data_IF_886240619588
#
_entry.id   IF_886240619588
#
_cell.length_a   1.000
_cell.length_b   1.000
_cell.length_c   1.000
_cell.angle_alpha   90.00
_cell.angle_beta   90.00
_cell.angle_gamma   90.00
#
_symmetry.space_group_name_H-M   'P 1'
#
loop_
_entity.id
_entity.type
_entity.pdbx_description
1 polymer ?
#
# COMPACT_ATOMS: atom_id res chain seq x y z
N UNK A 1 -33.87 -8.85 -29.43
CA UNK A 1 -32.60 -8.48 -28.81
C UNK A 1 -32.65 -8.34 -27.33
N UNK A 2 -32.12 -8.68 -26.79
CA UNK A 2 -32.09 -8.77 -25.31
C UNK A 2 -31.29 -7.22 -24.69
N UNK A 3 -31.83 -6.73 -24.25
CA UNK A 3 -31.94 -5.37 -23.73
C UNK A 3 -30.62 -4.91 -22.90
N UNK A 4 -29.59 -5.02 -23.10
CA UNK A 4 -28.02 -5.27 -22.02
C UNK A 4 -27.63 -3.61 -21.83
N UNK A 5 -28.46 -2.82 -21.50
CA UNK A 5 -28.85 -1.91 -20.04
C UNK A 5 -28.21 -2.54 -19.03
N UNK A 6 -26.69 -2.95 -18.53
CA UNK A 6 -26.51 -3.08 -17.44
C UNK A 6 -26.50 -1.67 -16.29
N UNK A 7 -27.42 -2.32 -15.03
CA UNK A 7 -27.79 -0.90 -14.16
C UNK A 7 -26.47 -0.02 -13.98
N UNK A 8 -26.65 1.09 -14.57
CA UNK A 8 -25.72 2.50 -13.89
C UNK A 8 -25.54 2.14 -12.29
N UNK A 9 -24.54 2.15 -12.04
CA UNK A 9 -24.12 2.46 -10.64
C UNK A 9 -24.77 3.58 -10.10
N UNK A 10 -25.67 3.31 -9.01
CA UNK A 10 -25.74 4.66 -8.39
C UNK A 10 -24.99 5.24 -7.98
N UNK A 11 -24.94 6.80 -7.75
CA UNK A 11 -24.06 7.63 -7.65
C UNK A 11 -23.44 7.33 -6.05
N UNK A 12 -23.89 6.84 -4.87
CA UNK A 12 -23.61 6.48 -3.27
C UNK A 12 -23.03 5.28 -3.50
N UNK A 13 -22.96 4.44 -4.67
CA UNK A 13 -22.02 3.19 -4.92
C UNK A 13 -20.82 3.75 -5.33
N UNK A 14 -20.87 4.46 -6.38
CA UNK A 14 -19.36 4.85 -6.88
C UNK A 14 -18.27 5.29 -5.99
N UNK A 15 -18.71 6.09 -5.02
CA UNK A 15 -18.36 7.06 -4.02
C UNK A 15 -17.93 5.90 -2.55
N UNK A 16 -19.02 4.80 -2.32
CA UNK A 16 -18.40 3.69 -1.41
C UNK A 16 -17.24 2.63 -2.02
N UNK A 17 -17.57 2.39 -3.47
CA UNK A 17 -16.03 1.84 -3.85
C UNK A 17 -15.01 2.43 -4.01
N UNK A 18 -14.94 3.45 -4.16
CA UNK A 18 -13.92 4.50 -4.48
C UNK A 18 -13.42 4.15 -2.94
N UNK A 19 -13.70 4.76 -2.31
CA UNK A 19 -13.63 4.28 -0.75
C UNK A 19 -12.80 3.20 -0.17
N UNK A 20 -13.61 2.47 -0.41
CA UNK A 20 -13.11 1.17 -0.48
C UNK A 20 -11.52 0.71 -1.27
N UNK A 21 -11.70 0.76 -2.03
CA UNK A 21 -10.52 0.77 -3.13
C UNK A 21 -8.98 1.47 -2.38
N UNK A 22 -9.52 2.98 -2.33
CA UNK A 22 -8.57 4.21 -1.34
C UNK A 22 -8.19 3.45 -0.32
N UNK A 23 -8.93 3.00 0.59
CA UNK A 23 -8.82 2.56 1.74
C UNK A 23 -7.77 1.50 1.73
N UNK A 24 -7.94 0.17 0.12
CA UNK A 24 -6.99 -0.93 0.64
C UNK A 24 -5.65 -0.22 -0.19
N UNK A 25 -5.48 0.93 -0.66
CA UNK A 25 -4.39 1.10 -1.43
C UNK A 25 -3.38 2.06 -0.27
N UNK A 26 -4.59 2.90 0.22
CA UNK A 26 -3.70 3.89 1.50
C UNK A 26 -3.12 2.98 2.64
N UNK A 27 -2.62 1.88 2.94
CA UNK A 27 -1.76 1.43 3.88
C UNK A 27 -0.73 2.00 4.31
N UNK A 28 -0.22 1.18 5.16
CA UNK A 28 1.32 2.11 6.27
C UNK A 28 2.75 2.53 5.18
N UNK A 29 2.59 1.66 4.04
CA UNK A 29 3.38 2.23 2.98
C UNK A 29 3.73 3.43 2.47
N UNK A 30 1.96 3.65 2.11
CA UNK A 30 1.58 4.85 1.67
C UNK A 30 1.69 6.42 2.88
N UNK A 31 1.82 5.75 3.85
CA UNK A 31 2.05 6.65 5.08
C UNK A 31 3.42 7.11 5.68
N UNK A 32 4.75 5.85 5.54
CA UNK A 32 5.61 6.03 5.34
C UNK A 32 6.95 6.88 3.91
N UNK A 33 6.44 5.92 3.20
CA UNK A 33 7.26 5.81 2.09
C UNK A 33 7.11 7.90 1.19
N UNK A 34 5.63 8.46 1.37
CA UNK A 34 5.83 10.20 0.98
C UNK A 34 7.12 10.95 1.37
N UNK A 35 6.51 10.88 2.81
CA UNK A 35 7.65 11.68 3.65
C UNK A 35 9.40 11.24 3.40
N UNK A 36 9.67 9.96 3.28
CA UNK A 36 10.70 9.67 2.94
C UNK A 36 11.29 9.79 1.84
N UNK A 37 10.69 10.12 0.47
CA UNK A 37 10.62 10.58 -0.36
C UNK A 37 10.97 11.52 -0.36
N UNK A 38 10.27 12.52 -0.03
CA UNK A 38 10.00 14.11 -0.13
C UNK A 38 11.57 14.57 1.17
N UNK A 39 11.90 14.31 1.64
CA UNK A 39 13.75 14.03 2.42
C UNK A 39 14.46 14.26 1.75
N UNK A 40 13.94 12.88 0.88
CA UNK A 40 15.44 12.68 0.06
C UNK A 40 15.42 13.56 -1.27
N UNK A 41 14.49 13.86 -1.51
CA UNK A 41 14.70 14.52 -2.87
C UNK A 41 14.54 16.21 -2.66
N UNK A 42 14.26 16.61 -1.47
CA UNK A 42 14.30 18.04 -1.01
C UNK A 42 13.32 18.91 -2.19
N UNK A 43 14.14 20.03 -2.54
CA UNK A 43 13.15 20.65 -3.54
C UNK A 43 12.76 20.19 -4.54
N UNK A 44 13.01 18.88 -5.40
CA UNK A 44 12.52 18.51 -6.17
C UNK A 44 11.71 17.52 -5.51
N UNK A 45 10.87 17.74 -4.70
CA UNK A 45 9.95 16.18 -4.32
C UNK A 45 8.53 16.48 -5.20
N UNK A 46 8.03 17.27 -6.17
CA UNK A 46 7.10 17.23 -7.08
C UNK A 46 7.96 16.15 -8.06
N UNK A 47 8.97 16.09 -8.26
CA UNK A 47 9.28 15.19 -9.39
C UNK A 47 9.58 13.99 -9.00
N UNK A 48 10.00 13.65 -7.41
CA UNK A 48 10.06 12.35 -7.05
C UNK A 48 8.57 11.62 -7.08
N UNK A 49 7.74 12.41 -6.41
CA UNK A 49 6.43 12.28 -6.34
C UNK A 49 5.59 12.11 -7.71
N UNK A 50 5.94 12.79 -8.60
CA UNK A 50 5.53 11.90 -10.39
C UNK A 50 5.66 10.94 -10.83
N UNK A 51 7.25 10.31 -10.14
CA UNK A 51 7.93 8.95 -10.39
C UNK A 51 6.95 7.91 -9.38
N UNK A 52 6.75 7.95 -8.14
CA UNK A 52 6.05 7.55 -6.51
C UNK A 52 4.34 7.53 -7.47
N UNK A 53 3.76 8.33 -7.38
CA UNK A 53 2.12 8.62 -8.17
C UNK A 53 2.31 7.00 -9.38
N UNK A 54 3.07 7.19 -10.31
CA UNK A 54 2.97 6.63 -11.40
C UNK A 54 3.29 5.21 -11.18
N UNK A 55 3.75 4.88 -10.28
CA UNK A 55 4.43 3.49 -9.74
C UNK A 55 3.66 3.21 -8.82
N UNK A 56 3.10 3.87 -8.01
CA UNK A 56 2.28 2.86 -7.30
C UNK A 56 0.90 3.10 -7.83
N UNK A 57 0.19 4.45 -7.57
CA UNK A 57 -0.91 4.99 -7.89
C UNK A 57 -1.28 3.85 -9.40
N UNK A 58 -0.79 4.52 -10.13
CA UNK A 58 -0.77 4.15 -11.58
C UNK A 58 -0.97 2.73 -11.98
N UNK A 59 0.31 1.56 -11.63
CA UNK A 59 -0.28 0.82 -11.66
C UNK A 59 -1.43 -0.08 -11.11
N UNK A 60 -1.60 -0.04 -9.52
CA UNK A 60 -2.39 0.01 -9.05
C UNK A 60 -3.87 0.11 -9.47
N UNK A 61 -3.99 1.06 -10.27
CA UNK A 61 -5.13 1.26 -11.63
C UNK A 61 -4.95 0.38 -12.43
N UNK A 62 -3.96 0.61 -12.95
CA UNK A 62 -3.90 -0.51 -14.63
C UNK A 62 -4.37 -2.17 -14.49
N UNK A 63 -3.67 -2.67 -13.11
CA UNK A 63 -4.19 -3.56 -12.62
C UNK A 63 -5.47 -3.95 -12.48
N UNK A 64 -6.22 -2.99 -11.54
CA UNK A 64 -7.86 -3.49 -11.07
C UNK A 64 -8.32 -3.06 -12.89
N UNK A 65 -8.44 -2.23 -13.54
CA UNK A 65 -8.28 -1.97 -14.72
C UNK A 65 -8.66 -3.49 -15.66
N UNK A 66 -7.23 -4.04 -15.72
CA UNK A 66 -7.07 -5.12 -16.10
C UNK A 66 -8.55 -6.34 -16.02
N UNK A 67 -8.18 -6.29 -14.84
CA UNK A 67 -9.19 -7.69 -14.21
C UNK A 67 -10.74 -7.20 -14.33
N UNK A 68 -11.00 -5.79 -14.57
CA UNK A 68 -12.12 -5.31 -15.13
C UNK A 68 -12.67 -5.63 -16.18
N UNK A 69 -11.79 -5.37 -17.21
CA UNK A 69 -11.64 -4.98 -18.76
C UNK A 69 -11.96 -7.18 -18.89
N UNK A 70 -11.60 -7.70 -18.09
CA UNK A 70 -11.76 -9.14 -18.93
C UNK A 70 -13.27 -9.76 -18.63
N UNK A 71 -14.29 -8.77 -17.80
CA UNK A 71 -15.43 -9.22 -17.34
C UNK A 71 -15.84 -10.31 -16.46
N UNK A 72 -14.99 -11.28 -16.40
CA UNK A 72 -15.02 -12.55 -15.31
C UNK A 72 -14.80 -12.43 -14.05
N UNK A 73 -14.01 -11.01 -13.56
CA UNK A 73 -14.46 -10.47 -12.60
C UNK A 73 -13.13 -11.17 -11.56
N UNK A 74 -12.33 -12.34 -12.03
CA UNK A 74 -11.56 -12.65 -11.42
C UNK A 74 -10.02 -12.62 -12.08
N UNK A 75 -8.75 -12.56 -11.37
CA UNK A 75 -7.87 -12.45 -11.45
C UNK A 75 -6.92 -13.74 -12.56
N UNK A 76 -8.23 -14.83 -12.70
CA UNK A 76 -8.11 -16.37 -13.60
C UNK A 76 -7.95 -15.80 -14.92
N UNK A 77 -8.83 -14.09 -15.08
CA UNK A 77 -9.64 -14.33 -16.50
C UNK A 77 -7.99 -13.32 -17.07
N UNK A 78 -7.38 -13.04 -16.46
CA UNK A 78 -5.82 -11.77 -16.67
C UNK A 78 -4.84 -12.92 -16.92
N UNK A 79 -4.29 -14.29 -15.78
CA UNK A 79 -3.42 -15.18 -15.94
C UNK A 79 -3.89 -16.34 -16.92
N UNK A 80 -4.90 -16.73 -17.15
CA UNK A 80 -4.96 -17.85 -18.43
C UNK A 80 -4.59 -17.68 -19.37
N UNK A 81 -4.46 -16.36 -19.71
CA UNK A 81 -4.15 -15.78 -21.01
C UNK A 81 -2.88 -16.51 -21.44
N UNK A 82 -2.07 -16.89 -20.66
CA UNK A 82 -0.70 -17.89 -20.63
C UNK A 82 -0.93 -19.10 -20.51
N UNK A 83 -2.24 -19.63 -20.45
CA UNK A 83 -2.10 -20.99 -19.86
C UNK A 83 -2.97 -21.13 -19.04
N UNK A 84 -3.22 -22.25 -18.24
CA UNK A 84 -4.69 -22.22 -16.76
C UNK A 84 -3.26 -22.99 -16.07
N UNK A 85 -2.68 -24.22 -16.35
CA UNK A 85 -1.20 -24.30 -15.46
C UNK A 85 -0.22 -23.39 -15.34
N UNK A 86 0.12 -22.68 -16.38
CA UNK A 86 1.21 -22.01 -15.50
C UNK A 86 0.71 -20.35 -15.22
N UNK A 87 -0.48 -20.45 -15.59
CA UNK A 87 -1.39 -19.09 -14.85
C UNK A 87 -1.67 -19.45 -13.23
N UNK A 88 -1.61 -20.78 -12.84
CA UNK A 88 -2.06 -21.09 -11.24
C UNK A 88 -0.91 -20.96 -10.62
N UNK A 89 0.05 -21.74 -11.49
CA UNK A 89 1.21 -21.45 -10.88
C UNK A 89 1.79 -20.21 -10.77
N UNK A 90 1.41 -18.85 -11.51
CA UNK A 90 2.06 -17.47 -11.31
C UNK A 90 1.26 -17.43 -9.93
N UNK A 91 0.00 -17.35 -10.12
CA UNK A 91 -1.05 -16.76 -9.06
C UNK A 91 -0.33 -17.38 -7.85
N UNK A 92 -0.20 -18.48 -7.79
CA UNK A 92 0.26 -19.08 -6.55
C UNK A 92 1.17 -18.62 -5.88
N UNK A 93 2.38 -18.38 -7.33
CA UNK A 93 3.97 -17.78 -6.20
C UNK A 93 3.72 -16.45 -6.36
N UNK A 94 2.80 -15.66 -6.72
CA UNK A 94 2.62 -14.23 -6.17
C UNK A 94 1.83 -14.82 -4.42
N UNK A 95 1.04 -15.28 -4.27
CA UNK A 95 0.48 -15.50 -2.84
C UNK A 95 1.39 -15.84 -1.69
N UNK A 96 2.81 -16.88 -2.24
CA UNK A 96 3.49 -17.27 -1.44
C UNK A 96 4.42 -15.89 -1.05
N UNK A 97 4.82 -14.85 -2.09
CA UNK A 97 5.41 -13.95 -2.07
C UNK A 97 4.81 -12.78 -0.95
N UNK A 98 3.38 -12.41 -1.49
CA UNK A 98 2.60 -12.01 -0.94
C UNK A 98 2.20 -12.02 0.72
N UNK A 99 2.40 -13.41 0.72
CA UNK A 99 1.92 -13.78 2.28
C UNK A 99 3.15 -14.19 3.20
N UNK A 100 3.66 -15.16 3.36
CA UNK A 100 4.60 -15.75 4.21
C UNK A 100 6.45 -15.78 3.77
N UNK A 101 6.75 -15.34 2.55
CA UNK A 101 7.86 -15.41 2.41
C UNK A 101 8.39 -14.05 2.15
N UNK A 102 7.78 -12.77 1.59
CA UNK A 102 8.46 -11.64 1.88
C UNK A 102 8.01 -10.46 2.32
N UNK A 103 6.40 -10.15 1.98
CA UNK A 103 5.73 -9.00 2.49
C UNK A 103 5.47 -8.95 3.70
N UNK A 104 4.94 -9.67 3.91
CA UNK A 104 4.85 -9.99 5.36
C UNK A 104 5.70 -9.61 6.38
N UNK A 105 6.93 -10.74 6.06
CA UNK A 105 8.59 -10.54 7.49
C UNK A 105 8.96 -9.29 7.36
N UNK A 106 8.76 -8.40 5.51
CA UNK A 106 9.56 -6.98 5.72
C UNK A 106 8.77 -6.32 6.28
N UNK A 107 6.86 -6.41 6.40
CA UNK A 107 6.49 -5.03 7.11
C UNK A 107 6.81 -5.61 8.27
N UNK A 108 6.98 -6.39 9.00
CA UNK A 108 6.96 -6.85 10.34
C UNK A 108 8.93 -5.78 10.69
N UNK A 109 9.70 -6.43 9.94
CA UNK A 109 11.04 -5.66 9.98
C UNK A 109 11.21 -3.87 9.78
N UNK A 110 10.33 -3.96 8.92
CA UNK A 110 10.31 -2.40 8.83
C UNK A 110 9.78 -1.62 9.96
N UNK A 111 8.74 -2.22 10.43
CA UNK A 111 7.66 -1.36 11.66
C UNK A 111 8.89 -1.68 13.10
N UNK A 112 9.77 -2.54 13.03
CA UNK A 112 10.62 -2.10 13.81
C UNK A 112 11.61 -1.35 13.66
N UNK A 113 12.40 -1.52 12.40
CA UNK A 113 13.47 -0.37 12.34
C UNK A 113 13.11 1.61 12.19
N UNK A 114 11.80 1.36 11.73
CA UNK A 114 11.43 2.86 11.45
C UNK A 114 10.49 3.44 13.21
N UNK A 115 10.07 2.72 13.51
CA UNK A 115 9.01 2.71 14.41
C UNK A 115 9.31 2.21 16.18
N UNK A 116 9.76 1.04 16.21
CA UNK A 116 10.03 0.65 17.57
C UNK A 116 11.25 0.89 17.92
N UNK A 117 12.43 0.71 17.18
CA UNK A 117 13.78 0.84 17.58
C UNK A 117 13.79 2.27 17.90
N UNK A 118 13.58 3.36 17.58
CA UNK A 118 13.48 4.60 18.73
C UNK A 118 12.92 4.90 19.79
N UNK A 119 11.63 4.21 20.06
CA UNK A 119 11.00 4.27 21.35
C UNK A 119 11.58 3.44 22.33
N UNK A 120 12.05 1.89 21.73
CA UNK A 120 12.37 0.96 22.31
C UNK A 120 13.83 0.47 22.12
N UNK A 121 15.03 0.60 22.36
CA UNK A 121 16.16 0.28 21.80
C UNK A 121 16.76 -1.12 22.45
N UNK A 122 15.96 -1.32 23.56
CA UNK A 122 16.42 -2.74 24.29
C UNK A 122 16.10 -4.09 23.65
N UNK A 123 14.42 -3.99 22.44
CA UNK A 123 13.81 -5.18 22.39
C UNK A 123 14.91 -5.66 21.00
N UNK A 124 14.70 -7.23 21.40
CA UNK A 124 15.44 -7.52 19.71
C UNK A 124 14.44 -7.64 18.81
N UNK A 125 14.98 -7.98 17.21
CA UNK A 125 13.61 -7.79 16.21
C UNK A 125 13.37 -9.06 16.14
N UNK A 126 13.64 -10.34 16.97
CA UNK A 126 12.91 -11.61 16.55
C UNK A 126 11.91 -11.67 17.71
N UNK A 127 11.80 -11.13 18.92
CA UNK A 127 10.93 -10.96 20.31
C UNK A 127 10.04 -10.06 19.71
N UNK A 128 10.35 -9.09 18.59
CA UNK A 128 9.19 -7.98 18.29
C UNK A 128 8.39 -8.65 17.28
N UNK A 129 9.15 -9.23 16.07
CA UNK A 129 8.51 -10.39 15.67
C UNK A 129 7.72 -11.13 15.66
N UNK A 130 8.04 -11.85 16.15
CA UNK A 130 7.03 -13.18 16.72
C UNK A 130 5.86 -12.41 17.95
N UNK A 131 5.87 -11.47 18.03
CA UNK A 131 4.78 -10.85 18.82
C UNK A 131 4.17 -10.03 17.87
N UNK A 132 4.69 -9.56 16.80
CA UNK A 132 3.64 -8.84 14.93
C UNK A 132 2.97 -10.12 14.77
N UNK A 133 3.81 -11.41 14.57
CA UNK A 133 3.19 -12.29 13.75
C UNK A 133 2.01 -13.18 14.88
N UNK A 134 1.89 -13.01 16.28
CA UNK A 134 1.13 -13.70 16.81
C UNK A 134 0.14 -12.81 16.82
N UNK A 135 -0.06 -11.61 17.31
CA UNK A 135 -1.02 -10.35 16.92
C UNK A 135 -1.45 -10.28 15.42
N UNK A 136 -0.81 -10.74 14.45
CA UNK A 136 -1.51 -10.50 12.86
C UNK A 136 -2.05 -12.14 12.67
N UNK A 137 -1.68 -12.73 13.27
CA UNK A 137 -2.27 -14.38 12.58
C UNK A 137 -3.45 -14.49 13.75
N UNK A 138 -3.72 -13.83 15.09
CA UNK A 138 -5.29 -13.72 15.87
C UNK A 138 -5.71 -12.97 15.60
N UNK A 139 -5.64 -11.73 14.41
CA UNK A 139 -6.69 -11.11 13.95
C UNK A 139 -6.97 -11.91 12.63
N UNK A 140 -5.95 -12.19 11.63
CA UNK A 140 -6.51 -13.38 10.58
C UNK A 140 -7.55 -14.05 10.75
N UNK A 141 -7.38 -14.71 12.24
CA UNK A 141 -8.13 -16.14 12.40
C UNK A 141 -9.47 -15.60 12.44
N UNK A 142 -9.85 -14.32 12.71
CA UNK A 142 -11.23 -13.73 12.57
C UNK A 142 -11.51 -12.79 11.22
N UNK A 143 -12.14 -12.99 10.28
CA UNK A 143 -11.74 -12.42 8.92
C UNK A 143 -12.54 -11.44 8.97
N UNK A 144 -13.99 -11.40 9.43
CA UNK A 144 -14.97 -10.37 9.66
C UNK A 144 -14.47 -9.30 10.96
N UNK A 145 -13.84 -10.04 11.79
CA UNK A 145 -13.04 -8.92 12.90
C UNK A 145 -12.34 -7.75 11.95
N UNK A 146 -11.56 -8.42 11.04
CA UNK A 146 -10.20 -7.78 10.33
C UNK A 146 -10.80 -6.63 9.74
N UNK A 147 -11.99 -6.91 9.28
CA UNK A 147 -12.37 -5.92 8.40
C UNK A 147 -13.12 -4.67 8.95
N UNK A 148 -13.98 -5.11 9.93
CA UNK A 148 -14.39 -4.00 11.27
C UNK A 148 -13.11 -3.46 11.97
N UNK A 149 -11.76 -3.95 12.29
CA UNK A 149 -10.85 -3.39 12.93
C UNK A 149 -10.24 -2.08 11.60
N UNK A 150 -10.22 -2.74 10.46
CA UNK A 150 -9.03 -1.71 8.98
C UNK A 150 -10.40 -0.67 9.38
N UNK A 151 -11.77 -0.94 8.82
CA UNK A 151 -12.80 0.39 8.45
C UNK A 151 -13.02 1.21 9.57
N UNK A 152 -13.12 0.35 10.73
CA UNK A 152 -13.49 1.32 12.08
C UNK A 152 -12.58 2.12 12.57
N UNK A 153 -11.51 1.36 12.93
CA UNK A 153 -10.19 1.84 13.98
C UNK A 153 -9.14 2.30 12.93
N UNK A 154 -8.23 2.12 11.85
CA UNK A 154 -7.23 1.45 11.45
C UNK A 154 -7.35 2.38 10.35
N UNK A 155 -7.92 2.89 9.50
CA UNK A 155 -8.21 3.94 8.48
C UNK A 155 -8.41 5.14 9.04
N UNK A 156 -9.08 5.82 10.10
CA UNK A 156 -9.41 6.73 10.75
C UNK A 156 -7.91 7.36 11.43
N UNK A 157 -7.30 6.43 12.22
CA UNK A 157 -6.01 6.49 12.93
C UNK A 157 -4.98 7.00 11.73
N UNK A 158 -5.39 6.17 10.52
CA UNK A 158 -4.06 6.47 9.79
C UNK A 158 -4.19 7.95 8.98
N UNK A 159 -5.59 8.58 8.43
CA UNK A 159 -5.48 9.37 8.18
C UNK A 159 -5.39 10.93 9.12
N UNK A 160 -5.53 10.58 10.38
CA UNK A 160 -5.31 11.50 11.56
C UNK A 160 -3.70 11.47 11.87
N UNK A 161 -3.17 10.24 11.52
CA UNK A 161 -1.87 10.46 11.66
C UNK A 161 -0.98 11.00 10.68
N UNK A 162 -1.72 10.67 9.54
CA UNK A 162 -1.13 11.65 7.82
C UNK A 162 -1.34 13.04 8.22
N UNK A 163 -2.24 13.29 8.62
CA UNK A 163 -2.96 15.23 9.26
C UNK A 163 -2.07 15.39 10.17
N UNK A 164 -1.25 15.13 11.03
CA UNK A 164 -0.68 15.82 12.26
C UNK A 164 0.66 15.31 11.74
N UNK A 165 1.64 14.54 10.58
CA UNK A 165 2.21 14.76 9.90
C UNK A 165 2.66 15.82 8.95
N UNK A 166 1.82 16.01 8.48
CA UNK A 166 1.73 17.32 7.54
C UNK A 166 1.44 18.38 8.28
N UNK A 167 1.10 18.51 9.26
CA UNK A 167 0.87 19.28 10.31
C UNK A 167 2.39 20.11 10.80
N UNK A 168 3.15 18.65 11.47
CA UNK A 168 3.92 18.91 11.89
C UNK A 168 5.16 19.05 10.83
N UNK A 169 5.33 18.82 9.86
CA UNK A 169 6.19 19.00 8.48
C UNK A 169 6.44 20.30 8.07
N UNK A 170 5.01 21.20 8.10
CA UNK A 170 5.20 22.62 7.86
C UNK A 170 5.31 23.63 9.38
N UNK A 171 5.09 22.92 10.63
CA UNK A 171 5.11 23.60 11.74
C UNK A 171 6.85 23.71 12.03
N UNK A 172 7.29 22.67 12.16
CA UNK A 172 8.37 22.09 12.37
C UNK A 172 9.53 21.28 11.43
N UNK A 173 9.94 22.10 10.18
CA UNK A 173 10.85 21.68 9.37
C UNK A 173 12.28 20.95 9.82
N UNK A 174 12.84 19.96 9.61
CA UNK A 174 14.22 19.26 9.50
C UNK A 174 14.89 20.08 9.10
N UNK A 175 15.12 20.98 8.45
CA UNK A 175 15.30 21.21 7.62
C UNK A 175 15.12 22.02 6.15
N UNK A 176 15.91 22.84 5.91
CA UNK A 176 15.73 23.79 4.20
C UNK A 176 15.55 22.81 3.41
N UNK A 177 14.42 22.62 2.35
CA UNK A 177 14.33 21.41 1.42
C UNK A 177 15.30 21.74 0.56
N UNK A 178 16.84 20.95 0.46
CA UNK A 178 17.84 21.14 -0.43
C UNK A 178 17.36 19.63 -1.32
N UNK A 179 17.86 20.12 -2.51
CA UNK A 179 17.77 18.76 -3.57
C UNK A 179 19.66 18.07 -3.24
N UNK A 180 19.33 16.98 -3.50
CA UNK A 180 20.31 15.67 -3.17
C UNK A 180 21.38 15.82 -4.54
N UNK A 181 22.37 16.24 -4.53
CA UNK A 181 23.20 16.58 -5.78
C UNK A 181 23.50 15.05 -6.87
N UNK A 182 23.44 14.50 -6.17
CA UNK A 182 23.47 12.71 -6.83
C UNK A 182 22.45 11.78 -6.76
N UNK A 183 20.95 12.56 -6.31
CA UNK A 183 19.63 11.70 -6.78
C UNK A 183 19.15 12.46 -7.98
N UNK A 184 18.76 11.36 -9.07
CA UNK A 184 18.23 11.63 -10.22
C UNK A 184 16.28 11.73 -9.04
N UNK A 185 15.40 12.32 -8.94
CA UNK A 185 14.37 12.49 -8.16
C UNK A 185 13.27 11.71 -8.63
N UNK A 186 13.10 11.31 -10.01
CA UNK A 186 12.11 10.88 -10.74
C UNK A 186 12.63 8.90 -10.60
N UNK A 187 13.63 8.45 -10.41
CA UNK A 187 14.01 7.08 -10.37
C UNK A 187 13.85 6.89 -8.97
N UNK A 188 14.45 8.03 -8.08
CA UNK A 188 13.81 7.60 -6.81
C UNK A 188 12.30 7.08 -6.58
N UNK A 189 11.68 8.30 -6.98
CA UNK A 189 9.87 8.08 -6.61
C UNK A 189 9.83 6.44 -7.51
N UNK A 190 10.25 6.44 -8.88
CA UNK A 190 9.71 5.04 -9.38
C UNK A 190 10.06 4.19 -8.52
N UNK A 191 11.77 4.14 -7.63
CA UNK A 191 12.04 2.47 -6.80
C UNK A 191 11.22 2.76 -5.72
N UNK A 192 10.43 3.97 -5.02
CA UNK A 192 10.06 3.91 -3.56
C UNK A 192 8.42 4.05 -3.89
N UNK A 193 8.10 3.76 -5.48
CA UNK A 193 6.24 3.81 -5.40
C UNK A 193 6.00 1.93 -5.84
#
# INVERSE_FOLDING_TARGET
MKDNSKPKAKGPIIVTMGLALFATQFGAGNLIFPPFLGQQTGSNWLVGFLGFFIMDVGLAALAIYSVVANREGTVDGVTNKIGTIPGKVFVSIILLLLGPIICIPRTSATTFEMGIKGLLPGVPLWAFSLAFFAVTAILALNPSGVVDVIGKFLTPLLLLVMVILIILGIVNPIGAPIGTKDLVPFQTGIVNG
#
